data_IF_562925893114
#
_entry.id   IF_562925893114
#
_cell.length_a   1.000
_cell.length_b   1.000
_cell.length_c   1.000
_cell.angle_alpha   90.00
_cell.angle_beta   90.00
_cell.angle_gamma   90.00
#
_symmetry.space_group_name_H-M   'P 1'
#
loop_
_entity.id
_entity.type
_entity.pdbx_description
1 polymer ?
#
# COMPACT_ATOMS: atom_id res chain seq x y z
N UNK A 1 17.16 -16.42 9.85
CA UNK A 1 16.58 -15.52 9.09
C UNK A 1 18.32 -15.23 8.68
N UNK A 2 19.25 -15.41 7.80
CA UNK A 2 20.15 -15.04 7.12
C UNK A 2 20.29 -12.81 6.77
N UNK A 3 21.34 -12.17 7.07
CA UNK A 3 21.07 -11.20 6.67
C UNK A 3 20.68 -10.73 5.32
N UNK A 4 19.89 -10.14 4.56
CA UNK A 4 19.93 -9.67 3.25
C UNK A 4 21.33 -8.79 2.75
N UNK A 5 21.19 -8.63 1.30
CA UNK A 5 22.76 -7.97 1.00
C UNK A 5 22.07 -6.68 1.17
N UNK A 6 20.65 -6.15 1.09
CA UNK A 6 19.84 -4.70 1.83
C UNK A 6 20.77 -4.71 2.32
N UNK A 7 20.41 -5.34 4.12
CA UNK A 7 20.00 -5.01 5.21
C UNK A 7 22.04 -4.86 5.61
N UNK A 8 23.03 -5.97 4.94
CA UNK A 8 24.28 -5.36 5.22
C UNK A 8 24.74 -4.15 4.86
N UNK A 9 24.19 -3.52 3.46
CA UNK A 9 24.37 -2.34 2.85
C UNK A 9 23.89 -1.30 3.44
N UNK A 10 22.66 -0.91 4.12
CA UNK A 10 22.27 -0.04 5.13
C UNK A 10 23.27 -0.01 6.27
N UNK A 11 23.90 -1.43 6.76
CA UNK A 11 24.07 -1.41 7.68
C UNK A 11 25.41 -0.63 7.44
N UNK A 12 25.94 -0.62 6.55
CA UNK A 12 27.13 0.17 5.95
C UNK A 12 27.08 1.16 5.98
N UNK A 13 25.99 1.69 5.35
CA UNK A 13 25.68 2.66 4.84
C UNK A 13 25.63 4.34 5.72
N UNK A 14 26.34 5.73 5.12
CA UNK A 14 26.45 6.69 6.10
C UNK A 14 24.84 7.42 6.48
N UNK A 15 24.54 8.06 7.05
CA UNK A 15 23.12 8.17 7.46
C UNK A 15 22.33 9.06 6.22
N UNK A 16 23.05 10.14 5.46
CA UNK A 16 22.88 10.92 4.76
C UNK A 16 21.86 9.56 3.57
N UNK A 17 22.75 8.71 3.59
CA UNK A 17 22.03 7.35 2.49
C UNK A 17 20.91 6.73 2.72
N UNK A 18 20.63 6.10 4.71
CA UNK A 18 19.87 5.75 4.52
C UNK A 18 18.68 6.72 4.55
N UNK A 19 18.83 8.07 4.71
CA UNK A 19 17.87 9.35 4.78
C UNK A 19 17.27 9.29 3.07
N UNK A 20 18.19 9.04 2.70
CA UNK A 20 17.60 8.80 0.59
C UNK A 20 17.10 7.17 0.75
N UNK A 21 17.32 6.57 1.25
CA UNK A 21 16.59 4.91 1.10
C UNK A 21 14.90 4.97 1.64
N UNK A 22 15.10 5.53 2.74
CA UNK A 22 13.69 6.20 3.35
C UNK A 22 12.88 6.85 2.51
N UNK A 23 13.40 7.88 1.66
CA UNK A 23 12.98 8.92 1.00
C UNK A 23 12.53 7.79 -0.32
N UNK A 24 13.34 7.22 -0.89
CA UNK A 24 12.71 6.54 -2.05
C UNK A 24 11.73 5.15 -1.91
N UNK A 25 11.38 4.82 -0.54
CA UNK A 25 10.41 4.12 0.05
C UNK A 25 9.36 4.58 0.25
N UNK A 26 9.44 6.01 0.82
CA UNK A 26 8.01 6.66 1.08
C UNK A 26 8.26 6.82 2.58
N UNK A 27 9.09 6.32 3.74
CA UNK A 27 9.30 5.83 4.88
C UNK A 27 9.79 7.12 5.77
N UNK A 28 9.16 6.96 6.89
CA UNK A 28 9.48 8.06 7.67
C UNK A 28 10.74 8.11 8.27
N UNK A 29 12.02 8.92 7.84
CA UNK A 29 13.40 9.41 8.20
C UNK A 29 13.86 10.08 9.74
N UNK A 30 12.40 10.21 10.31
CA UNK A 30 12.93 10.54 11.70
C UNK A 30 14.04 9.64 12.59
N UNK A 31 14.69 10.41 12.81
CA UNK A 31 15.25 9.74 14.51
C UNK A 31 16.64 9.86 13.81
N UNK A 32 17.62 9.29 14.90
CA UNK A 32 18.86 8.89 14.71
C UNK A 32 19.51 7.41 13.68
N UNK A 33 20.52 7.06 13.61
CA UNK A 33 20.69 6.38 12.30
C UNK A 33 20.42 4.88 12.72
N UNK A 34 19.97 4.73 13.75
CA UNK A 34 19.83 2.94 13.95
C UNK A 34 18.39 2.82 14.16
N UNK A 35 17.39 4.38 13.91
CA UNK A 35 16.39 4.08 13.46
C UNK A 35 15.77 3.98 12.52
N UNK A 36 16.72 4.70 11.65
CA UNK A 36 16.46 4.62 10.23
C UNK A 36 16.80 3.27 9.32
N UNK A 37 17.90 2.45 9.76
CA UNK A 37 18.26 1.01 10.02
C UNK A 37 16.80 -0.01 10.28
N UNK A 38 16.49 0.21 11.13
CA UNK A 38 14.97 -0.67 11.93
C UNK A 38 14.43 -0.49 11.01
N UNK A 39 13.91 0.81 10.61
CA UNK A 39 12.53 1.00 9.56
C UNK A 39 12.60 0.60 8.46
N UNK A 40 14.23 0.49 7.62
CA UNK A 40 14.70 -0.12 6.40
C UNK A 40 14.60 -1.43 6.42
N UNK A 41 14.57 -2.16 7.52
CA UNK A 41 15.00 -3.61 7.73
C UNK A 41 13.13 -3.97 7.65
N UNK A 42 12.95 -3.42 8.32
CA UNK A 42 11.39 -3.72 8.68
C UNK A 42 10.39 -3.45 7.71
N UNK A 43 10.47 -2.83 6.73
CA UNK A 43 10.04 -2.32 5.19
C UNK A 43 9.96 -3.68 4.43
N UNK A 44 11.72 -3.87 4.25
CA UNK A 44 12.33 -5.13 3.07
C UNK A 44 11.44 -6.62 4.10
N UNK A 45 11.33 -6.41 4.88
CA UNK A 45 10.88 -7.99 6.05
C UNK A 45 9.46 -7.51 5.53
N UNK A 46 8.68 -7.02 5.83
CA UNK A 46 7.14 -7.16 5.58
C UNK A 46 7.38 -7.11 3.98
N UNK A 47 7.93 -6.60 2.89
CA UNK A 47 7.83 -6.56 1.74
C UNK A 47 8.54 -7.77 1.04
N UNK A 48 9.26 -8.66 1.72
CA UNK A 48 9.62 -10.32 1.66
C UNK A 48 8.18 -11.01 1.99
N UNK A 49 7.81 -10.77 2.98
CA UNK A 49 6.54 -11.14 3.73
C UNK A 49 5.21 -11.39 2.64
N UNK A 50 5.16 -9.94 2.22
CA UNK A 50 4.17 -9.74 0.82
C UNK A 50 4.04 -10.08 -0.07
N UNK A 51 5.40 -10.91 -0.56
CA UNK A 51 5.29 -11.91 -1.69
C UNK A 51 4.62 -13.13 -2.02
N UNK A 52 4.33 -13.52 -0.48
CA UNK A 52 3.20 -14.54 -0.35
C UNK A 52 2.26 -13.92 -1.22
N UNK A 53 1.44 -14.88 -1.98
CA UNK A 53 0.20 -14.36 -2.72
C UNK A 53 -0.46 -14.47 -1.69
N UNK A 54 -1.28 -13.43 -1.23
CA UNK A 54 -2.85 -14.11 -0.59
C UNK A 54 -3.58 -14.89 -1.43
N UNK A 55 -4.21 -16.19 -0.90
CA UNK A 55 -4.87 -16.69 -1.35
C UNK A 55 -6.37 -15.76 -1.86
N UNK A 56 -6.24 -15.24 -2.85
CA UNK A 56 -7.44 -14.50 -3.56
C UNK A 56 -8.83 -15.19 -3.23
N UNK A 57 -9.46 -14.40 -1.96
CA UNK A 57 -10.64 -15.08 -1.53
C UNK A 57 -11.36 -14.42 -2.41
N UNK A 58 -11.34 -15.29 -3.76
CA UNK A 58 -12.40 -14.94 -4.63
C UNK A 58 -13.84 -14.58 -3.97
N UNK A 59 -13.98 -13.05 -4.22
CA UNK A 59 -15.54 -12.47 -3.39
C UNK A 59 -16.78 -13.65 -3.88
N UNK A 60 -17.08 -13.88 -2.53
CA UNK A 60 -18.59 -14.99 -2.84
C UNK A 60 -18.83 -14.31 -4.48
N UNK A 61 -18.90 -14.57 -5.30
CA UNK A 61 -20.06 -14.51 -6.81
C UNK A 61 -21.43 -14.34 -5.99
N UNK A 62 -21.52 -13.73 -6.16
CA UNK A 62 -23.13 -12.98 -5.82
C UNK A 62 -23.79 -13.46 -6.84
N UNK A 63 -24.77 -14.70 -6.77
CA UNK A 63 -25.67 -14.54 -7.88
C UNK A 63 -26.41 -13.89 -8.24
N UNK A 64 -26.82 -13.44 -9.94
CA UNK A 64 -27.46 -12.22 -10.33
C UNK A 64 -29.03 -12.35 -10.21
N UNK A 65 -29.69 -11.51 -9.18
CA UNK A 65 -31.35 -10.94 -9.15
C UNK A 65 -31.67 -10.08 -9.24
N UNK A 66 -32.87 -9.67 -9.74
CA UNK A 66 -32.70 -9.29 -11.55
C UNK A 66 -33.31 -7.94 -11.40
N UNK A 67 -33.12 -7.54 -12.76
CA UNK A 67 -34.15 -6.48 -14.01
C UNK A 67 -35.44 -6.28 -13.06
N UNK A 68 -35.54 -4.92 -12.36
CA UNK A 68 -36.55 -4.59 -12.38
C UNK A 68 -37.25 -3.13 -13.26
N UNK A 69 -37.79 -3.54 -13.99
CA UNK A 69 -38.76 -2.35 -15.26
C UNK A 69 -38.64 -0.78 -15.23
N UNK A 70 -38.62 -0.14 -15.94
CA UNK A 70 -38.65 1.47 -15.52
C UNK A 70 -40.32 2.18 -15.08
N UNK A 71 -39.94 2.33 -14.17
CA UNK A 71 -41.19 3.45 -13.96
C UNK A 71 -41.52 4.10 -14.06
N UNK A 72 -42.18 5.12 -14.61
CA UNK A 72 -42.06 6.08 -15.77
C UNK A 72 -41.77 7.81 -15.30
N UNK A 73 -41.49 8.30 -16.04
CA UNK A 73 -41.69 9.48 -15.96
C UNK A 73 -42.72 10.05 -15.83
N UNK A 74 -42.60 11.27 -14.76
CA UNK A 74 -43.67 12.42 -15.12
C UNK A 74 -42.96 13.85 -14.96
N UNK A 75 -43.05 14.60 -16.09
CA UNK A 75 -43.13 15.60 -16.56
C UNK A 75 -42.94 16.97 -15.92
N UNK A 76 -42.54 18.05 -16.46
CA UNK A 76 -42.09 19.32 -16.31
C UNK A 76 -42.76 20.05 -15.29
N UNK A 77 -41.09 20.54 -14.86
CA UNK A 77 -41.52 22.63 -15.27
C UNK A 77 -40.16 23.17 -15.16
N UNK A 78 -39.71 23.84 -16.18
CA UNK A 78 -38.92 25.16 -15.78
C UNK A 78 -39.85 26.33 -14.94
N UNK A 79 -39.39 26.59 -13.71
CA UNK A 79 -39.80 27.82 -12.90
C UNK A 79 -38.30 28.81 -13.41
N UNK A 80 -38.67 29.76 -14.23
CA UNK A 80 -37.64 30.92 -14.44
C UNK A 80 -38.35 32.07 -13.46
N UNK A 81 -37.31 33.33 -12.51
CA UNK A 81 -37.77 34.10 -12.45
C UNK A 81 -36.24 34.94 -12.17
#
# INVERSE_FOLDING_TARGET
MSKTEFQKKIEKSPQGALIAFCDQRHLDHTGGREALIAKLVAYEEAKATESEPEPVVEPPATEPEPETPPAAEPTELPSED
#
